data_IF_091147692783
#
_entry.id   IF_091147692783
#
_cell.length_a   1.000
_cell.length_b   1.000
_cell.length_c   1.000
_cell.angle_alpha   90.00
_cell.angle_beta   90.00
_cell.angle_gamma   90.00
#
_symmetry.space_group_name_H-M   'P 1'
#
loop_
_entity.id
_entity.type
_entity.pdbx_description
1 polymer ?
#
# COMPACT_ATOMS: atom_id res chain seq x y z
N UNK A 1 30.63 -33.43 4.52
CA UNK A 1 29.73 -33.52 4.81
C UNK A 1 28.94 -31.91 4.92
N UNK A 2 29.08 -30.57 4.59
CA UNK A 2 28.92 -29.61 4.90
C UNK A 2 27.89 -28.76 4.31
N UNK A 3 26.69 -29.37 3.60
CA UNK A 3 25.94 -29.20 2.91
C UNK A 3 24.56 -28.17 3.59
N UNK A 4 24.97 -28.53 4.80
CA UNK A 4 23.82 -27.87 5.86
C UNK A 4 23.65 -26.66 6.31
N UNK A 5 24.90 -25.70 5.75
CA UNK A 5 25.48 -24.35 6.11
C UNK A 5 24.48 -22.97 5.51
N UNK A 6 23.52 -23.63 4.27
CA UNK A 6 23.05 -22.65 2.83
C UNK A 6 21.35 -22.63 3.53
N UNK A 7 21.01 -23.04 4.30
CA UNK A 7 19.74 -23.15 4.55
C UNK A 7 19.42 -21.90 5.54
N UNK A 8 19.96 -21.59 6.73
CA UNK A 8 19.71 -20.91 7.34
C UNK A 8 19.70 -18.68 7.10
N UNK A 9 20.74 -18.83 5.77
CA UNK A 9 20.44 -17.16 5.18
C UNK A 9 19.40 -17.21 4.53
N UNK A 10 18.52 -17.80 4.44
CA UNK A 10 17.08 -17.78 3.40
C UNK A 10 15.99 -16.94 4.04
N UNK A 11 16.10 -16.22 5.56
CA UNK A 11 15.20 -15.71 6.34
C UNK A 11 15.20 -14.28 6.19
N UNK A 12 16.48 -13.67 6.41
CA UNK A 12 16.97 -12.67 6.11
C UNK A 12 16.97 -11.48 5.12
N UNK A 13 16.15 -11.71 4.54
CA UNK A 13 16.13 -11.27 3.05
C UNK A 13 14.83 -11.33 2.53
N UNK A 14 13.31 -11.50 3.14
CA UNK A 14 12.32 -11.36 1.71
C UNK A 14 11.59 -10.82 2.56
N UNK A 15 10.93 -10.13 2.56
CA UNK A 15 9.53 -9.27 2.99
C UNK A 15 9.68 -8.41 3.99
N UNK A 16 9.60 -6.95 4.09
CA UNK A 16 9.05 -6.33 5.42
C UNK A 16 8.52 -6.79 6.78
N UNK A 17 8.97 -7.25 7.45
CA UNK A 17 8.28 -7.29 8.61
C UNK A 17 6.89 -7.00 8.61
N UNK A 18 5.94 -7.52 9.36
CA UNK A 18 4.42 -6.47 10.06
C UNK A 18 4.72 -5.44 11.06
N UNK A 19 6.14 -5.67 11.81
CA UNK A 19 6.46 -5.12 12.81
C UNK A 19 7.11 -3.88 12.25
N UNK A 20 7.87 -3.92 11.15
CA UNK A 20 8.76 -2.74 10.42
C UNK A 20 7.75 -1.57 10.22
N UNK A 21 6.71 -2.35 9.39
CA UNK A 21 5.31 -1.51 8.76
C UNK A 21 5.18 -0.44 9.42
N UNK A 22 4.81 -0.94 11.02
CA UNK A 22 4.80 0.24 12.51
C UNK A 22 5.82 1.24 12.61
N UNK A 23 7.22 0.97 11.81
CA UNK A 23 7.93 2.12 12.12
C UNK A 23 8.22 2.81 11.21
N UNK A 24 7.41 2.70 9.95
CA UNK A 24 8.04 2.83 8.29
C UNK A 24 6.62 3.99 8.71
N UNK A 25 7.34 5.63 8.35
CA UNK A 25 5.92 6.48 8.61
C UNK A 25 5.39 7.07 6.67
N UNK A 26 4.53 7.93 6.45
CA UNK A 26 4.44 8.83 5.59
C UNK A 26 5.53 9.39 5.26
N UNK A 27 5.95 10.28 4.24
CA UNK A 27 7.14 10.88 4.32
C UNK A 27 6.16 12.64 4.24
N UNK A 28 4.88 12.31 3.66
CA UNK A 28 4.21 13.52 3.79
C UNK A 28 3.05 13.79 4.97
N UNK A 29 2.02 12.29 5.57
CA UNK A 29 1.47 12.43 6.74
C UNK A 29 1.80 12.37 8.14
N UNK A 30 3.17 11.38 7.99
CA UNK A 30 3.44 11.12 8.88
C UNK A 30 3.27 9.62 9.56
N UNK A 31 2.27 9.74 9.25
CA UNK A 31 1.29 8.36 9.64
C UNK A 31 1.95 6.72 9.07
N UNK A 32 1.92 5.85 10.36
CA UNK A 32 2.19 4.51 9.87
C UNK A 32 1.86 4.19 8.20
N UNK A 33 2.63 2.78 7.54
CA UNK A 33 2.55 2.90 6.40
C UNK A 33 1.93 1.28 6.78
N UNK A 34 0.87 0.92 6.08
CA UNK A 34 0.21 -0.77 5.65
C UNK A 34 1.55 -1.67 4.86
N UNK A 35 1.51 -2.48 5.31
CA UNK A 35 2.30 -3.13 4.12
C UNK A 35 1.21 -4.24 3.34
N UNK A 36 1.10 -4.18 2.09
CA UNK A 36 0.50 -5.21 1.20
C UNK A 36 1.11 -6.01 0.33
N UNK A 37 1.09 -7.48 0.73
CA UNK A 37 1.58 -8.60 0.09
C UNK A 37 0.89 -8.52 -1.31
N UNK A 38 0.25 -8.22 -1.55
CA UNK A 38 -0.29 -8.73 -3.08
C UNK A 38 0.45 -7.86 -4.12
N UNK A 39 0.42 -6.21 -3.86
CA UNK A 39 1.41 -5.33 -4.32
C UNK A 39 2.73 -5.08 -4.24
N UNK A 40 3.31 -5.89 -3.34
CA UNK A 40 4.54 -5.38 -2.52
C UNK A 40 4.40 -3.97 -1.96
N UNK A 41 3.43 -3.03 -1.74
CA UNK A 41 3.25 -2.03 -1.57
C UNK A 41 3.37 -1.53 -0.08
N UNK A 42 3.79 -0.45 0.01
CA UNK A 42 3.23 0.09 1.23
C UNK A 42 2.00 1.29 1.30
N UNK A 43 0.81 1.35 1.65
CA UNK A 43 -0.13 1.90 2.04
C UNK A 43 -0.16 2.96 2.84
N UNK A 44 -0.84 4.65 2.71
CA UNK A 44 -1.11 5.34 3.45
C UNK A 44 -2.79 5.99 3.34
N UNK A 45 -3.25 5.20 4.22
CA UNK A 45 -4.45 4.88 4.43
C UNK A 45 -5.13 6.30 4.98
N UNK A 46 -4.06 7.51 5.50
CA UNK A 46 -4.84 8.46 5.48
C UNK A 46 -4.65 9.63 4.48
N UNK A 47 -3.53 9.07 3.51
CA UNK A 47 -3.96 9.96 2.26
C UNK A 47 -4.57 9.17 0.79
N UNK A 48 -4.26 8.00 0.79
CA UNK A 48 -5.15 7.24 0.17
C UNK A 48 -4.01 6.64 -1.54
N UNK A 49 -2.30 6.27 -0.79
CA UNK A 49 -1.81 6.80 -1.80
C UNK A 49 -0.66 5.85 -1.42
N UNK A 50 -0.49 4.85 -2.54
CA UNK A 50 0.88 3.76 -2.47
C UNK A 50 2.17 3.61 -2.48
N UNK A 51 3.06 3.69 -2.04
CA UNK A 51 4.17 3.65 -2.09
C UNK A 51 5.14 1.86 -2.50
N UNK A 52 6.13 1.88 -3.73
CA UNK A 52 6.43 0.94 -4.28
C UNK A 52 7.58 0.24 -3.49
N UNK A 53 7.61 -0.76 -3.45
CA UNK A 53 9.04 -1.74 -2.95
C UNK A 53 9.69 -2.03 -4.44
N UNK A 54 11.02 -1.29 -4.59
CA UNK A 54 12.17 -1.81 -5.62
C UNK A 54 13.00 -2.72 -4.82
N UNK A 55 13.20 -3.84 -5.04
CA UNK A 55 14.45 -4.43 -4.59
C UNK A 55 14.56 -4.51 -3.42
N UNK A 56 13.27 -4.60 -2.80
CA UNK A 56 13.16 -5.25 -1.02
C UNK A 56 13.19 -3.53 -0.20
N UNK A 57 13.59 -2.56 -0.99
CA UNK A 57 13.99 -1.26 -0.83
C UNK A 57 12.80 -0.25 -0.89
N UNK A 58 11.75 -0.23 0.50
CA UNK A 58 10.64 1.07 0.02
C UNK A 58 11.16 2.19 -0.53
N UNK A 59 10.39 2.66 -1.60
CA UNK A 59 10.49 3.82 -2.20
C UNK A 59 9.63 4.75 -1.35
N UNK A 60 10.07 5.54 -0.66
CA UNK A 60 9.14 6.86 0.48
C UNK A 60 9.53 7.90 -0.31
N UNK A 61 9.58 7.77 -1.89
CA UNK A 61 9.56 9.23 -2.50
C UNK A 61 8.09 9.69 -3.03
N UNK A 62 7.78 11.06 -2.62
CA UNK A 62 6.57 11.52 -2.74
C UNK A 62 5.92 11.67 -4.67
N UNK A 63 7.02 11.60 -5.39
CA UNK A 63 7.05 11.44 -6.94
C UNK A 63 6.82 10.33 -6.92
N UNK A 64 7.29 9.19 -6.53
CA UNK A 64 6.75 7.53 -6.93
C UNK A 64 5.65 7.03 -6.26
N UNK A 65 4.77 8.00 -5.69
CA UNK A 65 3.91 7.51 -4.82
C UNK A 65 2.45 7.35 -5.99
N UNK A 66 1.85 6.36 -5.60
CA UNK A 66 0.75 6.49 -6.87
C UNK A 66 -0.96 6.39 -5.98
N UNK A 67 -1.75 7.43 -6.29
CA UNK A 67 -2.99 7.55 -5.73
C UNK A 67 -3.41 5.51 -5.88
N UNK A 68 -4.27 5.07 -4.90
CA UNK A 68 -4.88 3.87 -4.77
C UNK A 68 -6.12 4.71 -4.49
N UNK A 69 -6.84 5.15 -5.56
CA UNK A 69 -8.67 4.84 -5.53
C UNK A 69 -9.02 3.68 -4.60
N UNK A 70 -9.58 3.76 -3.65
CA UNK A 70 -9.84 2.90 -2.55
C UNK A 70 -11.40 2.90 -3.50
N UNK A 71 -11.48 2.14 -4.45
CA UNK A 71 -12.49 1.19 -4.99
C UNK A 71 -13.06 -0.29 -4.36
N UNK A 72 -12.32 -0.11 -2.67
CA UNK A 72 -13.01 -1.17 -1.70
C UNK A 72 -14.23 -0.22 -0.94
N UNK A 73 -15.01 1.04 -1.63
CA UNK A 73 -15.92 1.29 -0.99
C UNK A 73 -17.16 0.00 -2.09
N UNK A 74 -17.66 -0.58 -1.16
CA UNK A 74 -18.49 -1.77 -1.55
C UNK A 74 -19.86 -1.04 -2.31
N UNK A 75 -19.57 -1.17 -3.59
CA UNK A 75 -20.48 -1.02 -4.06
C UNK A 75 -22.25 -0.95 -3.84
N UNK A 76 -22.32 0.10 -3.03
CA UNK A 76 -23.76 0.33 -3.07
C UNK A 76 -24.54 1.22 -3.83
N UNK A 77 -24.75 0.32 -5.08
CA UNK A 77 -25.50 0.78 -6.10
C UNK A 77 -26.72 1.53 -5.76
N UNK A 78 -27.17 3.02 -5.85
CA UNK A 78 -27.88 4.01 -5.22
C UNK A 78 -28.27 4.84 -5.75
N UNK A 79 -28.74 5.29 -7.37
CA UNK A 79 -29.10 5.94 -8.25
C UNK A 79 -29.33 7.48 -7.64
N UNK A 80 -29.22 8.78 -8.06
CA UNK A 80 -30.22 9.58 -8.70
C UNK A 80 -29.30 10.65 -9.19
N UNK A 81 -29.23 10.76 -10.69
CA UNK A 81 -30.00 11.30 -12.03
C UNK A 81 -30.25 12.30 -11.30
N UNK A 82 -30.34 13.50 -11.51
CA UNK A 82 -30.65 14.78 -12.20
C UNK A 82 -30.90 15.10 -13.26
N UNK A 83 -31.88 13.74 -14.34
CA UNK A 83 -32.04 14.64 -15.62
C UNK A 83 -33.44 15.29 -14.86
N UNK A 84 -33.39 16.80 -15.64
CA UNK A 84 -34.73 16.89 -16.50
C UNK A 84 -35.70 16.96 -15.64
N UNK A 85 -36.45 17.38 -15.44
CA UNK A 85 -37.82 17.87 -15.99
C UNK A 85 -38.39 19.31 -15.41
N UNK A 86 -38.81 19.99 -16.87
CA UNK A 86 -39.47 20.92 -17.27
C UNK A 86 -40.99 21.14 -15.84
N UNK A 87 -40.47 22.36 -15.47
CA UNK A 87 -42.11 23.29 -15.43
C UNK A 87 -41.88 24.51 -14.58
N UNK A 88 -41.79 25.48 -15.22
CA UNK A 88 -42.55 27.01 -15.66
C UNK A 88 -42.40 27.68 -16.28
#
# INVERSE_FOLDING_TARGET
MVRASLMLLKDAGRGVCKSLSQILVCPLSKQPLRYSEETNSLISDAIGVSFPIKDDIPCLVPMDGKIIEADDMPKTDGAADLSSKNNQ
#
